data_IF_325156136124
#
_entry.id   IF_325156136124
#
_cell.length_a   1.000
_cell.length_b   1.000
_cell.length_c   1.000
_cell.angle_alpha   90.00
_cell.angle_beta   90.00
_cell.angle_gamma   90.00
#
_symmetry.space_group_name_H-M   'P 1'
#
loop_
_entity.id
_entity.type
_entity.pdbx_description
1 polymer ?
#
# COMPACT_ATOMS: atom_id res chain seq x y z
N UNK A 1 12.54 7.47 38.78
CA UNK A 1 12.27 8.17 37.71
C UNK A 1 11.26 7.02 36.87
N UNK A 2 10.10 7.61 36.98
CA UNK A 2 9.21 6.42 36.09
C UNK A 2 8.76 6.61 34.55
N UNK A 3 9.47 5.34 34.27
CA UNK A 3 9.55 5.36 32.52
C UNK A 3 8.04 5.85 32.10
N UNK A 4 7.80 6.69 31.21
CA UNK A 4 6.89 7.43 30.61
C UNK A 4 6.54 6.24 29.82
N UNK A 5 5.61 5.36 29.65
CA UNK A 5 5.36 4.58 28.83
C UNK A 5 4.84 5.01 27.50
N UNK A 6 5.06 5.43 26.70
CA UNK A 6 4.95 5.82 25.04
C UNK A 6 3.41 4.58 25.29
N UNK A 7 2.27 5.03 25.06
CA UNK A 7 0.72 4.38 24.84
C UNK A 7 1.30 4.26 23.12
N UNK A 8 1.74 2.88 23.05
CA UNK A 8 1.67 2.64 21.63
C UNK A 8 0.68 3.16 20.64
N UNK A 9 0.54 3.98 20.10
CA UNK A 9 -0.61 4.71 19.21
C UNK A 9 -1.46 3.50 18.08
N UNK A 10 -2.52 2.84 18.42
CA UNK A 10 -2.76 1.79 17.35
C UNK A 10 -4.09 2.66 16.75
N UNK A 11 -4.35 2.75 15.22
CA UNK A 11 -5.84 3.28 14.62
C UNK A 11 -6.35 2.21 14.51
N UNK A 12 -8.12 2.65 14.66
CA UNK A 12 -8.88 1.63 14.59
C UNK A 12 -8.92 1.38 13.11
N UNK A 13 -8.62 0.12 12.91
CA UNK A 13 -9.21 -0.41 11.19
C UNK A 13 -10.83 -1.08 11.30
N UNK A 14 -11.21 -0.01 10.58
CA UNK A 14 -12.88 -0.59 10.32
C UNK A 14 -12.71 -0.75 9.06
N UNK A 15 -14.32 -1.05 8.58
CA UNK A 15 -14.94 -1.36 7.36
C UNK A 15 -16.38 -1.58 7.62
N UNK A 16 -16.98 -0.53 6.61
CA UNK A 16 -18.39 0.00 7.17
C UNK A 16 -18.79 0.23 8.29
N UNK A 17 -17.94 1.21 8.62
CA UNK A 17 -18.19 1.95 9.89
C UNK A 17 -18.30 0.61 11.28
N UNK A 18 -17.31 -0.56 11.26
CA UNK A 18 -17.69 -1.55 11.77
C UNK A 18 -16.06 -2.02 12.15
N UNK A 19 -15.59 -2.50 13.68
CA UNK A 19 -13.97 -2.71 13.40
C UNK A 19 -13.92 -3.87 12.43
N UNK A 20 -12.64 -3.70 11.97
CA UNK A 20 -12.41 -4.92 10.61
C UNK A 20 -11.05 -5.81 11.53
N UNK A 21 -11.57 -6.67 11.86
CA UNK A 21 -10.65 -8.54 12.01
C UNK A 21 -9.62 -9.05 11.15
N UNK A 22 -10.61 -9.44 10.31
CA UNK A 22 -9.55 -9.91 9.13
C UNK A 22 -8.16 -9.49 8.53
N UNK A 23 -7.44 -8.26 9.33
CA UNK A 23 -6.50 -7.81 8.60
C UNK A 23 -5.02 -8.17 8.93
N UNK A 24 -4.16 -8.26 8.01
CA UNK A 24 -2.58 -8.51 7.84
C UNK A 24 -1.96 -7.48 8.35
N UNK A 25 -2.43 -6.46 8.26
CA UNK A 25 -1.91 -5.17 9.32
C UNK A 25 -1.87 -5.38 10.81
N UNK A 26 -0.17 -6.70 10.93
CA UNK A 26 0.21 -6.83 12.44
C UNK A 26 0.67 -5.38 12.73
N UNK A 27 0.73 -5.48 14.07
CA UNK A 27 1.13 -4.26 15.26
C UNK A 27 2.41 -3.77 14.64
N UNK A 28 3.74 -4.11 14.39
CA UNK A 28 4.97 -4.45 13.48
C UNK A 28 4.61 -3.67 12.68
N UNK A 29 3.85 -4.05 11.59
CA UNK A 29 2.92 -2.92 10.26
C UNK A 29 2.58 -1.86 10.61
N UNK A 30 1.82 -1.53 11.62
CA UNK A 30 1.24 -0.21 11.50
C UNK A 30 2.38 0.50 12.14
N UNK A 31 2.89 0.05 12.97
CA UNK A 31 4.08 1.25 13.62
C UNK A 31 4.88 1.71 12.49
N UNK A 32 5.35 0.65 11.62
CA UNK A 32 6.49 0.99 10.45
C UNK A 32 5.69 1.71 9.39
N UNK A 33 4.79 1.46 9.25
CA UNK A 33 3.75 2.79 8.55
C UNK A 33 3.75 4.49 9.00
N UNK A 34 3.31 4.45 10.43
CA UNK A 34 2.86 5.36 11.15
C UNK A 34 4.60 6.56 11.57
N UNK A 35 6.21 5.60 11.30
CA UNK A 35 7.36 5.83 11.26
C UNK A 35 7.40 6.68 9.97
N UNK A 36 6.84 6.67 9.02
CA UNK A 36 7.37 7.45 7.77
C UNK A 36 5.73 8.31 7.39
N UNK A 37 4.51 8.44 8.24
CA UNK A 37 3.61 9.07 8.06
C UNK A 37 3.91 10.85 7.95
N UNK A 38 3.54 11.35 7.41
CA UNK A 38 3.57 12.73 7.87
C UNK A 38 2.64 12.72 9.10
N UNK A 39 2.83 14.30 9.72
CA UNK A 39 2.46 14.66 10.85
C UNK A 39 0.61 14.23 11.40
N UNK A 40 0.32 14.82 10.15
CA UNK A 40 -1.27 14.81 10.21
C UNK A 40 -1.97 13.65 9.81
N UNK A 41 -1.53 12.58 9.64
CA UNK A 41 -1.65 11.33 9.20
C UNK A 41 -1.33 10.33 10.47
N UNK A 42 -0.13 10.56 10.38
CA UNK A 42 0.61 9.43 11.77
C UNK A 42 -0.09 9.50 13.38
N UNK A 43 -0.87 10.18 13.62
CA UNK A 43 -2.19 10.06 14.59
C UNK A 43 -3.19 10.08 14.26
N UNK A 44 -3.71 9.56 13.13
CA UNK A 44 -5.07 9.16 12.29
C UNK A 44 -5.23 8.05 13.53
N UNK A 45 -7.11 8.44 14.18
CA UNK A 45 -7.81 7.64 15.08
C UNK A 45 -8.06 6.41 14.26
N UNK A 46 -8.18 6.59 12.54
CA UNK A 46 -9.25 5.02 12.24
C UNK A 46 -8.57 5.18 10.66
N UNK A 47 -8.52 4.05 10.25
CA UNK A 47 -7.85 3.76 8.77
C UNK A 47 -9.11 2.97 8.61
N UNK A 48 -9.81 3.05 7.21
CA UNK A 48 -10.89 2.81 6.75
C UNK A 48 -10.28 1.50 5.71
N UNK A 49 -11.05 -0.01 5.76
CA UNK A 49 -10.56 -0.28 4.55
C UNK A 49 -11.38 -0.31 3.21
N UNK A 50 -11.29 0.22 2.28
CA UNK A 50 -11.57 0.67 0.76
C UNK A 50 -11.92 -0.98 -0.53
N UNK A 51 -10.86 -1.52 0.19
CA UNK A 51 -10.87 -3.31 -0.60
C UNK A 51 -9.98 -3.87 0.36
N UNK A 52 -10.71 -5.41 0.15
CA UNK A 52 -9.34 -6.02 0.46
C UNK A 52 -10.09 -7.74 -0.67
N UNK A 53 -9.14 -8.90 -0.74
CA UNK A 53 -9.03 -9.75 -1.97
C UNK A 53 -10.41 -10.97 -0.91
N UNK A 54 -10.04 -11.11 0.77
CA UNK A 54 -11.39 -11.28 1.25
C UNK A 54 -12.70 -10.86 1.23
N UNK A 55 -13.00 -9.40 1.47
CA UNK A 55 -14.33 -9.11 1.17
C UNK A 55 -14.63 -8.83 -0.11
N UNK A 56 -14.12 -8.47 -1.45
CA UNK A 56 -14.29 -7.94 -2.60
C UNK A 56 -14.06 -9.13 -3.40
N UNK A 57 -13.07 -10.17 -3.29
CA UNK A 57 -12.18 -11.03 -4.18
C UNK A 57 -11.13 -10.78 -5.03
N UNK A 58 -10.65 -11.33 -6.03
CA UNK A 58 -9.84 -10.75 -7.18
C UNK A 58 -10.01 -9.76 -8.33
N UNK A 59 -11.18 -8.92 -7.86
CA UNK A 59 -11.33 -8.16 -9.21
C UNK A 59 -10.60 -6.76 -9.07
N UNK A 60 -10.37 -7.23 -10.64
CA UNK A 60 -8.87 -5.36 -11.08
C UNK A 60 -9.87 -4.67 -10.76
N UNK A 61 -11.39 -4.30 -11.46
CA UNK A 61 -11.95 -3.67 -11.90
C UNK A 61 -12.70 -3.49 -10.16
N UNK A 62 -13.50 -4.20 -9.68
CA UNK A 62 -13.56 -3.95 -8.03
C UNK A 62 -12.57 -2.64 -7.42
N UNK A 63 -11.72 -3.51 -7.19
CA UNK A 63 -10.17 -2.78 -6.97
C UNK A 63 -9.64 -0.89 -7.95
N UNK A 64 -9.81 -1.11 -8.62
CA UNK A 64 -9.51 0.39 -9.08
C UNK A 64 -10.88 1.44 -9.11
N UNK A 65 -12.26 0.31 -8.74
CA UNK A 65 -13.12 1.22 -8.57
C UNK A 65 -12.80 1.64 -7.36
N UNK A 66 -12.48 0.86 -6.33
CA UNK A 66 -12.22 1.47 -4.95
C UNK A 66 -11.48 2.58 -4.27
N UNK A 67 -10.71 3.50 -5.40
CA UNK A 67 -9.72 4.82 -5.13
C UNK A 67 -11.04 5.89 -5.18
N UNK A 68 -11.97 5.55 -6.03
CA UNK A 68 -12.99 6.98 -6.75
C UNK A 68 -14.11 7.53 -5.51
N UNK A 69 -13.64 8.93 -5.72
CA UNK A 69 -14.30 9.41 -4.71
C UNK A 69 -13.74 9.43 -3.15
N UNK A 70 -12.67 9.10 -2.75
CA UNK A 70 -11.90 8.70 -1.68
C UNK A 70 -10.86 9.84 -1.45
N UNK A 71 -10.90 10.25 -0.35
CA UNK A 71 -9.94 11.52 0.08
C UNK A 71 -8.60 10.32 0.22
N UNK A 72 -7.22 11.11 0.00
CA UNK A 72 -6.28 10.66 0.30
C UNK A 72 -5.31 11.01 1.40
N UNK A 73 -4.90 10.04 2.14
CA UNK A 73 -3.79 8.97 1.80
C UNK A 73 -4.20 7.61 1.71
N UNK A 74 -3.78 7.12 0.45
CA UNK A 74 -3.94 5.52 0.36
C UNK A 74 -2.55 4.63 1.16
N UNK A 75 -3.06 3.08 1.44
CA UNK A 75 -1.68 2.32 2.14
C UNK A 75 -3.04 1.09 1.58
N UNK A 76 -2.07 0.72 0.11
CA UNK A 76 -1.69 -0.97 -0.48
C UNK A 76 -0.87 -1.60 0.57
N UNK A 77 -1.27 -2.67 0.83
CA UNK A 77 -0.77 -3.71 1.40
C UNK A 77 -0.80 -5.13 0.81
N UNK A 78 0.02 -6.07 0.60
CA UNK A 78 0.22 -6.86 -0.36
C UNK A 78 0.91 -8.38 0.52
N UNK A 79 0.00 -9.38 1.09
CA UNK A 79 0.98 -10.58 1.51
C UNK A 79 0.81 -11.46 0.28
N UNK A 80 2.28 -11.96 0.30
CA UNK A 80 2.94 -12.48 -1.10
C UNK A 80 3.43 -14.05 -0.61
N UNK A 81 3.96 -14.93 -1.48
CA UNK A 81 4.49 -16.47 -1.18
C UNK A 81 5.98 -16.06 -0.61
N UNK A 82 6.18 -14.78 -1.14
CA UNK A 82 7.94 -14.86 -0.86
C UNK A 82 8.67 -15.36 0.53
N UNK A 83 9.10 -16.28 0.67
CA UNK A 83 9.80 -16.00 2.36
C UNK A 83 10.45 -15.13 2.45
N UNK A 84 11.24 -13.89 1.54
CA UNK A 84 11.85 -13.02 2.29
C UNK A 84 10.84 -11.96 1.80
N UNK A 85 9.76 -11.49 1.51
CA UNK A 85 9.16 -10.46 1.55
C UNK A 85 7.66 -10.85 1.61
N UNK A 86 7.47 -11.41 2.88
CA UNK A 86 5.93 -11.87 3.15
C UNK A 86 4.71 -10.68 3.14
N UNK A 87 5.46 -9.55 3.32
CA UNK A 87 4.44 -8.88 3.36
C UNK A 87 5.50 -7.00 2.50
N UNK A 88 4.44 -6.56 1.21
CA UNK A 88 5.19 -5.52 0.88
C UNK A 88 4.03 -4.88 1.05
N UNK A 89 4.25 -2.89 0.32
CA UNK A 89 3.23 -2.40 0.79
C UNK A 89 3.71 -0.93 -0.29
N UNK A 90 2.58 0.37 -0.82
CA UNK A 90 2.87 1.09 -0.56
C UNK A 90 2.09 2.09 -0.25
N UNK A 91 2.33 3.30 0.36
CA UNK A 91 1.66 4.38 0.44
C UNK A 91 1.59 5.50 -0.33
N UNK A 92 0.99 5.67 -0.90
CA UNK A 92 0.49 6.96 -1.87
C UNK A 92 -0.29 8.43 -1.67
N UNK A 93 -0.28 9.37 -1.73
CA UNK A 93 -1.44 10.59 -1.83
C UNK A 93 -1.30 10.80 -3.14
N UNK A 94 -1.78 9.86 -4.32
CA UNK A 94 -2.14 10.22 -5.66
C UNK A 94 -3.55 9.64 -5.58
N UNK A 95 -4.46 10.01 -6.84
CA UNK A 95 -5.78 9.25 -7.02
C UNK A 95 -5.34 8.72 -7.95
N UNK A 96 -5.67 7.41 -7.85
CA UNK A 96 -5.50 5.88 -9.07
C UNK A 96 -6.79 6.26 -10.18
N UNK A 97 -6.49 6.05 -11.08
CA UNK A 97 -7.41 6.04 -12.14
C UNK A 97 -6.76 5.53 -13.42
N UNK A 98 -7.26 4.95 -14.70
CA UNK A 98 -6.80 4.09 -15.78
C UNK A 98 -6.44 5.91 -16.49
N UNK A 99 -5.21 5.02 -16.94
CA UNK A 99 -4.30 6.40 -17.36
C UNK A 99 -3.27 5.51 -18.63
N UNK A 100 -2.97 5.21 -19.92
CA UNK A 100 -1.62 4.89 -20.50
C UNK A 100 -0.16 5.62 -20.23
N UNK A 101 -0.41 6.67 -20.05
CA UNK A 101 0.31 7.51 -19.22
C UNK A 101 0.55 7.74 -18.10
N UNK A 102 2.17 7.20 -18.04
CA UNK A 102 2.64 7.40 -16.28
C UNK A 102 2.06 8.97 -15.85
N UNK A 103 1.39 8.86 -14.88
CA UNK A 103 1.12 10.12 -13.79
C UNK A 103 1.76 10.21 -12.38
N UNK A 104 1.28 10.85 -11.46
CA UNK A 104 1.76 10.92 -10.39
C UNK A 104 2.84 12.19 -9.94
N UNK A 105 2.42 12.68 -9.38
CA UNK A 105 3.49 13.85 -8.67
C UNK A 105 4.10 14.03 -7.20
N UNK A 106 2.96 13.22 -6.23
CA UNK A 106 3.23 13.31 -4.75
C UNK A 106 3.81 11.96 -4.27
N UNK A 107 3.94 12.23 -2.94
CA UNK A 107 4.74 11.09 -2.44
C UNK A 107 4.26 10.09 -2.40
N UNK A 108 4.96 9.02 -2.95
CA UNK A 108 5.25 7.80 -2.94
C UNK A 108 6.45 6.87 -2.02
N UNK A 109 5.84 5.95 -1.45
CA UNK A 109 6.55 5.41 -0.26
C UNK A 109 6.83 3.63 -0.37
N UNK A 110 7.49 2.96 -1.07
CA UNK A 110 7.49 1.47 -0.76
C UNK A 110 8.08 1.17 0.45
N UNK A 111 7.15 0.08 0.36
CA UNK A 111 8.12 -0.61 2.24
C UNK A 111 8.33 -2.29 1.51
N UNK A 112 8.74 -2.80 2.63
CA UNK A 112 8.35 -4.67 2.96
C UNK A 112 8.66 -4.21 4.81
N UNK A 113 8.60 -5.76 5.17
CA UNK A 113 8.54 -6.11 6.79
C UNK A 113 10.08 -5.76 6.95
N UNK A 114 11.52 -5.21 6.19
CA UNK A 114 12.39 -4.76 6.77
C UNK A 114 12.83 -3.21 6.31
N UNK A 115 12.33 -3.02 5.23
CA UNK A 115 13.10 -1.88 4.40
C UNK A 115 11.73 -1.35 4.05
N UNK A 116 12.47 0.42 4.69
CA UNK A 116 11.42 1.44 3.54
C UNK A 116 12.81 2.21 2.71
N UNK A 117 11.28 2.81 1.52
CA UNK A 117 11.75 3.54 0.50
C UNK A 117 10.90 4.37 -0.19
N UNK A 118 11.38 5.56 0.15
CA UNK A 118 10.75 6.96 -0.42
C UNK A 118 11.22 7.97 -1.71
N UNK A 119 10.15 7.48 -2.49
CA UNK A 119 10.40 7.88 -4.17
C UNK A 119 11.03 8.78 -4.11
N UNK A 120 11.96 9.44 -5.08
CA UNK A 120 12.84 10.56 -5.39
C UNK A 120 11.56 11.01 -6.62
N UNK A 121 11.71 12.36 -6.29
CA UNK A 121 10.87 13.40 -7.81
C UNK A 121 11.01 12.47 -8.58
N UNK A 122 11.85 11.98 -9.61
CA UNK A 122 12.44 11.83 -10.89
C UNK A 122 11.55 10.16 -10.53
N UNK A 123 11.24 9.21 -9.93
CA UNK A 123 11.14 8.07 -9.80
C UNK A 123 9.78 8.13 -9.28
N UNK A 124 9.22 8.81 -8.88
CA UNK A 124 7.62 8.70 -8.37
C UNK A 124 6.70 8.78 -9.96
N UNK A 125 6.09 7.68 -10.20
CA UNK A 125 5.69 7.32 -11.27
C UNK A 125 4.58 6.56 -10.86
N UNK A 126 3.11 6.67 -11.56
CA UNK A 126 2.07 5.70 -11.23
C UNK A 126 1.80 5.04 -12.85
N UNK A 127 1.30 4.03 -12.90
CA UNK A 127 0.35 3.31 -14.35
C UNK A 127 -0.15 2.24 -13.97
N UNK A 128 -1.53 3.01 -14.57
CA UNK A 128 -2.69 2.33 -14.29
C UNK A 128 -3.54 2.07 -15.59
N UNK A 129 -3.03 0.45 -16.06
CA UNK A 129 -3.90 0.20 -17.51
C UNK A 129 -4.60 -1.02 -16.91
N UNK A 130 -5.62 -1.13 -17.75
CA UNK A 130 -6.49 -2.25 -17.93
C UNK A 130 -5.83 -4.17 -17.41
N UNK A 131 -4.11 -3.89 -17.95
CA UNK A 131 -3.66 -4.83 -16.96
C UNK A 131 -2.75 -4.84 -15.81
N UNK A 132 -2.48 -3.70 -15.44
CA UNK A 132 -1.88 -3.91 -14.23
C UNK A 132 -1.61 -2.55 -13.73
N UNK A 133 -1.03 -2.22 -12.68
CA UNK A 133 -1.34 -1.26 -11.98
C UNK A 133 0.19 -0.99 -11.08
N UNK A 134 1.21 -0.03 -11.21
CA UNK A 134 2.59 0.00 -11.22
C UNK A 134 3.06 1.31 -10.11
N UNK A 135 4.00 1.25 -9.33
CA UNK A 135 4.37 2.19 -8.32
C UNK A 135 6.17 2.14 -8.86
N UNK A 136 6.57 3.24 -9.14
CA UNK A 136 7.42 3.76 -8.89
C UNK A 136 8.54 3.24 -10.13
N UNK A 137 8.95 4.34 -11.00
CA UNK A 137 9.75 3.67 -12.07
C UNK A 137 11.64 4.44 -12.40
N UNK A 138 12.52 3.12 -11.77
CA UNK A 138 13.65 3.73 -11.77
C UNK A 138 14.47 2.86 -13.04
N UNK A 139 15.51 3.09 -13.62
CA UNK A 139 16.28 2.72 -14.64
C UNK A 139 15.04 1.51 -15.62
N UNK A 140 13.39 2.12 -16.09
CA UNK A 140 12.88 1.10 -16.79
C UNK A 140 12.03 0.05 -16.06
N UNK A 141 12.36 0.09 -14.39
CA UNK A 141 12.02 -1.00 -13.73
C UNK A 141 10.65 -0.35 -13.14
N UNK A 142 9.73 -1.24 -12.99
CA UNK A 142 8.97 -0.48 -11.76
C UNK A 142 8.75 -1.29 -9.96
N UNK A 143 8.77 -0.15 -9.37
CA UNK A 143 9.14 -0.44 -7.64
C UNK A 143 8.41 -1.43 -7.54
N UNK A 144 6.55 -1.57 -7.59
CA UNK A 144 6.21 -2.32 -7.52
C UNK A 144 4.92 -2.54 -9.13
N UNK A 145 4.98 -3.74 -9.08
CA UNK A 145 3.79 -3.39 -10.32
C UNK A 145 2.55 -4.85 -9.42
N UNK A 146 1.62 -4.77 -9.97
CA UNK A 146 0.36 -5.61 -9.40
C UNK A 146 -0.21 -6.33 -11.08
N UNK A 147 -0.22 -7.02 -11.78
CA UNK A 147 -1.17 -7.60 -12.66
C UNK A 147 -2.94 -7.53 -12.13
N UNK A 148 -3.71 -7.36 -13.23
CA UNK A 148 -5.21 -7.35 -13.26
C UNK A 148 -5.87 -8.72 -12.78
N UNK A 149 -5.16 -10.04 -12.81
CA UNK A 149 -5.48 -11.17 -12.18
C UNK A 149 -5.49 -10.68 -10.35
N UNK A 150 -5.10 -10.04 -10.26
CA UNK A 150 -4.41 -9.63 -8.69
C UNK A 150 -3.84 -10.63 -8.04
N UNK A 151 -3.35 -11.94 -8.68
CA UNK A 151 -2.82 -12.90 -8.37
C UNK A 151 -1.41 -12.74 -8.34
N UNK A 152 -0.80 -11.74 -9.33
CA UNK A 152 0.53 -11.68 -9.23
C UNK A 152 1.02 -10.59 -9.46
N UNK A 153 2.48 -10.17 -8.94
CA UNK A 153 2.97 -9.30 -9.08
C UNK A 153 4.60 -9.19 -9.08
N UNK A 154 5.63 -8.27 -9.43
CA UNK A 154 6.88 -7.92 -9.53
C UNK A 154 7.52 -6.29 -8.80
N UNK A 155 8.22 -6.68 -7.71
CA UNK A 155 9.34 -5.83 -7.22
C UNK A 155 10.38 -5.99 -7.80
N UNK A 156 10.52 -4.61 -7.59
CA UNK A 156 12.74 -4.42 -8.13
C UNK A 156 13.37 -3.13 -7.41
N UNK A 157 13.11 -2.88 -5.86
CA UNK A 157 13.61 -1.96 -5.60
C UNK A 157 13.92 -2.69 -3.97
N UNK A 158 13.61 -4.06 -3.43
CA UNK A 158 13.96 -4.55 -2.51
C UNK A 158 15.41 -5.59 -2.33
N UNK A 159 15.44 -6.03 -3.72
CA UNK A 159 16.41 -6.97 -4.11
C UNK A 159 17.16 -6.36 -5.29
N UNK A 160 18.53 -6.82 -5.61
CA UNK A 160 19.27 -6.59 -6.87
C UNK A 160 18.50 -7.06 -7.87
N UNK A 161 18.10 -7.87 -8.06
CA UNK A 161 17.17 -8.19 -9.15
C UNK A 161 15.50 -8.26 -9.40
N UNK A 162 14.86 -7.69 -10.22
CA UNK A 162 13.38 -7.86 -9.95
C UNK A 162 12.55 -9.44 -9.90
N UNK A 163 11.68 -9.60 -8.53
CA UNK A 163 11.55 -10.77 -8.02
C UNK A 163 9.53 -10.82 -8.59
N UNK A 164 9.10 -11.74 -9.36
CA UNK A 164 7.90 -12.18 -9.28
C UNK A 164 7.23 -12.54 -7.94
N UNK A 165 6.15 -12.22 -7.48
CA UNK A 165 5.44 -13.15 -6.47
C UNK A 165 4.06 -13.45 -6.53
N UNK A 166 3.54 -14.30 -5.80
CA UNK A 166 1.92 -14.54 -6.03
C UNK A 166 1.28 -14.08 -5.17
N UNK A 167 0.24 -13.36 -5.21
CA UNK A 167 -0.29 -12.42 -4.04
C UNK A 167 -1.48 -13.36 -3.31
N UNK A 168 -0.81 -13.63 -2.22
CA UNK A 168 -2.24 -14.67 -1.40
C UNK A 168 -3.07 -13.54 -0.88
N UNK A 169 -2.75 -12.60 -0.49
CA UNK A 169 -3.96 -10.97 0.11
C UNK A 169 -3.77 -9.67 0.03
N UNK A 170 -4.56 -9.28 -0.45
CA UNK A 170 -4.14 -7.43 -0.48
C UNK A 170 -5.30 -7.04 -0.17
N UNK A 171 -4.94 -6.10 0.69
CA UNK A 171 -6.11 -4.65 1.29
C UNK A 171 -5.28 -3.11 0.57
N UNK A 172 -6.59 -2.68 1.06
CA UNK A 172 -5.99 -1.06 0.40
C UNK A 172 -6.72 -0.14 1.40
N UNK A 173 -5.99 0.61 2.16
CA UNK A 173 -6.85 1.62 3.19
C UNK A 173 -6.83 2.80 3.00
N UNK A 174 -7.56 2.96 3.52
CA UNK A 174 -7.55 4.97 3.27
C UNK A 174 -7.35 5.88 5.35
N UNK A 175 -6.32 6.48 5.03
CA UNK A 175 -6.13 6.89 6.45
C UNK A 175 -7.15 8.23 6.34
N UNK A 176 -7.52 8.40 7.39
CA UNK A 176 -8.58 9.52 7.77
C UNK A 176 -7.32 10.26 8.83
N UNK A 177 -7.35 12.06 7.89
CA UNK A 177 -6.69 12.94 8.72
C UNK A 177 -7.88 13.40 10.38
#
# INVERSE_FOLDING_TARGET
>A
MKQCGIKEYKPNLTFNMSPYTNTILEKEIIAKIQSFLDLRYKYSKEWNLLYSTFEHGFSYKTFISSFTNKNKPFILVIKTDNKYSSIIGVYFEENIHLDLKPYGKRKIILFNAENILTLNQKDIKIICTEKYLAFGCKNGQYGILIQNTLRKGQESVFKEQCTSFNIKYMELWNIIE
#
